data_IF_938290155745
#
_entry.id   IF_938290155745
#
_cell.length_a   1.000
_cell.length_b   1.000
_cell.length_c   1.000
_cell.angle_alpha   90.00
_cell.angle_beta   90.00
_cell.angle_gamma   90.00
#
_symmetry.space_group_name_H-M   'P 1'
#
loop_
_entity.id
_entity.type
_entity.pdbx_description
1 polymer ?
#
# COMPACT_ATOMS: atom_id res chain seq x y z
N UNK A 1 -41.20 -57.13 38.14
CA UNK A 1 -41.70 -56.26 38.14
C UNK A 1 -40.69 -54.93 37.80
N UNK A 2 -40.81 -54.46 36.85
CA UNK A 2 -40.13 -52.32 36.42
C UNK A 2 -39.07 -52.00 37.12
N UNK A 3 -38.67 -51.72 35.90
CA UNK A 3 -39.00 -50.84 34.65
C UNK A 3 -37.43 -50.94 33.82
N UNK A 4 -37.28 -51.36 32.70
CA UNK A 4 -36.69 -50.51 30.79
C UNK A 4 -35.63 -49.08 31.35
N UNK A 5 -35.03 -49.29 30.41
CA UNK A 5 -33.51 -48.14 29.95
C UNK A 5 -32.07 -48.82 30.02
N UNK A 6 -32.17 -49.49 28.74
CA UNK A 6 -30.50 -49.12 28.36
C UNK A 6 -30.52 -49.66 26.97
N UNK A 7 -31.00 -49.40 25.87
CA UNK A 7 -31.21 -49.85 24.52
C UNK A 7 -30.35 -48.94 23.92
N UNK A 8 -28.98 -48.19 24.04
CA UNK A 8 -28.19 -46.96 23.10
C UNK A 8 -27.07 -47.20 23.39
N UNK A 9 -26.12 -48.24 23.23
CA UNK A 9 -25.13 -48.11 22.82
C UNK A 9 -24.53 -48.75 21.59
N UNK A 10 -24.60 -49.08 20.37
CA UNK A 10 -24.50 -49.04 18.84
C UNK A 10 -24.74 -48.58 17.90
N UNK A 11 -24.86 -47.20 17.87
CA UNK A 11 -24.68 -46.33 16.85
C UNK A 11 -23.97 -44.76 17.32
N UNK A 12 -22.76 -44.85 17.74
CA UNK A 12 -21.90 -43.77 17.91
C UNK A 12 -20.33 -44.23 17.67
N UNK A 13 -19.93 -44.58 16.38
CA UNK A 13 -18.96 -44.78 15.30
C UNK A 13 -19.11 -45.01 14.36
N UNK A 14 -19.40 -44.43 13.38
CA UNK A 14 -19.38 -44.46 12.23
C UNK A 14 -20.17 -42.73 11.63
N UNK A 15 -19.86 -42.05 12.25
CA UNK A 15 -20.32 -40.38 11.86
C UNK A 15 -19.33 -39.47 12.21
N UNK A 16 -18.02 -39.76 12.00
CA UNK A 16 -16.90 -38.82 12.14
C UNK A 16 -17.45 -38.23 10.56
N UNK A 17 -17.34 -37.09 10.47
CA UNK A 17 -18.05 -36.49 9.86
C UNK A 17 -17.13 -35.72 8.73
N UNK A 18 -16.96 -36.36 7.43
CA UNK A 18 -16.29 -35.98 6.80
C UNK A 18 -16.18 -34.66 6.68
N UNK A 19 -15.09 -33.98 7.35
CA UNK A 19 -14.57 -32.51 6.96
C UNK A 19 -13.85 -33.00 5.67
N UNK A 20 -14.52 -31.80 4.79
CA UNK A 20 -14.27 -31.75 3.52
C UNK A 20 -12.66 -31.03 3.58
N UNK A 21 -11.53 -31.51 3.50
CA UNK A 21 -10.20 -30.81 3.27
C UNK A 21 -9.98 -30.09 2.21
N UNK A 22 -10.72 -28.86 2.49
CA UNK A 22 -10.07 -28.08 1.32
C UNK A 22 -8.63 -28.25 1.17
N UNK A 23 -8.54 -28.86 -0.42
CA UNK A 23 -7.44 -29.13 -0.93
C UNK A 23 -7.56 -27.78 -1.43
N UNK A 24 -6.73 -26.63 -1.18
CA UNK A 24 -5.84 -25.81 -1.58
C UNK A 24 -5.46 -26.35 -2.69
N UNK A 25 -6.08 -25.98 -4.10
CA UNK A 25 -5.05 -26.31 -5.48
C UNK A 25 -4.29 -25.37 -5.23
N UNK A 26 -3.09 -26.15 -5.18
CA UNK A 26 -1.95 -25.40 -5.00
C UNK A 26 -1.68 -24.54 -6.47
N UNK A 27 -1.89 -22.97 -6.56
CA UNK A 27 -1.77 -22.66 -8.06
C UNK A 27 -0.67 -22.95 -8.04
N UNK A 28 -0.33 -23.49 -9.64
CA UNK A 28 1.05 -23.64 -10.36
C UNK A 28 2.05 -22.66 -10.19
N UNK A 29 2.96 -22.75 -9.94
CA UNK A 29 3.77 -21.88 -9.61
C UNK A 29 4.23 -21.23 -11.39
N UNK A 30 4.23 -20.03 -11.43
CA UNK A 30 4.43 -19.59 -12.85
C UNK A 30 6.18 -20.02 -13.20
N UNK A 31 5.84 -20.33 -14.60
CA UNK A 31 7.13 -20.14 -15.23
C UNK A 31 7.96 -19.07 -15.95
N UNK A 32 9.04 -19.00 -14.78
CA UNK A 32 9.60 -17.79 -15.27
C UNK A 32 10.30 -17.49 -16.88
N UNK A 33 9.87 -16.89 -17.45
CA UNK A 33 10.38 -17.21 -19.16
C UNK A 33 11.40 -16.05 -19.77
N UNK A 34 11.62 -15.39 -18.63
CA UNK A 34 12.87 -13.93 -19.21
C UNK A 34 14.45 -15.03 -19.59
N UNK A 35 14.78 -15.81 -19.56
CA UNK A 35 16.27 -16.07 -20.20
C UNK A 35 15.38 -16.99 -21.55
N UNK A 36 14.35 -17.08 -22.06
CA UNK A 36 14.16 -17.21 -23.35
C UNK A 36 13.44 -16.13 -24.27
N UNK A 37 12.90 -14.61 -23.43
CA UNK A 37 12.16 -14.16 -23.90
C UNK A 37 12.96 -13.46 -25.28
N UNK A 38 12.70 -12.82 -26.34
CA UNK A 38 12.88 -12.17 -27.46
C UNK A 38 12.32 -10.97 -27.37
N UNK A 39 13.45 -9.85 -27.56
CA UNK A 39 12.98 -8.55 -27.22
C UNK A 39 13.10 -7.89 -28.73
N UNK A 40 12.55 -6.90 -29.33
CA UNK A 40 12.47 -6.08 -30.35
C UNK A 40 11.89 -5.07 -29.32
N UNK A 41 12.70 -3.60 -30.31
CA UNK A 41 12.39 -2.51 -30.08
C UNK A 41 12.40 -1.67 -31.69
N UNK A 42 11.18 -1.05 -31.15
CA UNK A 42 11.34 0.03 -33.16
C UNK A 42 12.85 0.54 -33.39
N UNK A 43 13.44 0.90 -32.56
CA UNK A 43 14.65 2.04 -32.79
C UNK A 43 15.95 1.34 -31.99
N UNK A 44 15.83 0.47 -31.32
CA UNK A 44 17.54 0.15 -30.36
C UNK A 44 17.40 -1.44 -30.50
N UNK A 45 19.21 -0.98 -30.33
CA UNK A 45 19.97 -2.59 -30.75
C UNK A 45 20.43 -3.31 -29.12
N UNK A 46 20.35 -2.49 -28.34
CA UNK A 46 21.10 -3.07 -27.31
C UNK A 46 20.00 -3.41 -25.88
N UNK A 47 18.96 -4.51 -26.49
CA UNK A 47 17.59 -4.89 -25.26
C UNK A 47 18.44 -5.75 -24.40
N UNK A 48 19.47 -6.39 -24.26
CA UNK A 48 20.04 -7.65 -23.31
C UNK A 48 20.65 -6.92 -22.07
N UNK A 49 20.45 -5.61 -22.17
CA UNK A 49 20.42 -4.71 -20.76
C UNK A 49 18.89 -5.17 -20.25
N UNK A 50 17.97 -5.29 -20.84
CA UNK A 50 16.65 -5.84 -20.46
C UNK A 50 16.62 -6.50 -19.45
N UNK A 51 17.70 -7.99 -19.48
CA UNK A 51 17.22 -9.41 -18.91
C UNK A 51 18.14 -9.94 -18.60
N UNK A 52 19.18 -8.91 -17.85
CA UNK A 52 20.79 -9.25 -17.17
C UNK A 52 20.30 -9.24 -15.53
N UNK A 53 19.24 -8.88 -15.40
CA UNK A 53 19.39 -8.91 -13.45
C UNK A 53 19.80 -8.17 -12.92
N UNK A 54 19.81 -6.97 -13.27
CA UNK A 54 20.86 -5.71 -13.03
C UNK A 54 19.31 -4.43 -13.07
N UNK A 55 19.00 -3.75 -11.99
CA UNK A 55 18.54 -2.49 -11.67
C UNK A 55 19.47 -0.86 -12.31
N UNK A 56 20.88 -1.29 -12.87
CA UNK A 56 21.96 -0.65 -12.85
C UNK A 56 22.17 -0.27 -14.48
N UNK A 57 21.85 -1.23 -15.01
CA UNK A 57 21.78 -1.61 -16.56
C UNK A 57 20.67 -0.62 -17.16
N UNK A 58 20.31 0.40 -18.04
CA UNK A 58 19.46 0.88 -17.67
C UNK A 58 19.52 1.44 -19.66
N UNK A 59 18.07 1.49 -19.58
CA UNK A 59 17.67 2.16 -21.95
C UNK A 59 16.67 2.60 -21.43
N UNK A 60 16.80 4.55 -21.89
CA UNK A 60 16.15 5.34 -21.84
C UNK A 60 15.27 5.24 -23.31
N UNK A 61 14.01 5.14 -22.41
CA UNK A 61 12.57 4.94 -23.78
C UNK A 61 11.85 6.56 -23.84
N UNK A 62 11.61 6.59 -25.36
CA UNK A 62 11.10 7.84 -25.51
C UNK A 62 9.35 8.14 -26.08
N UNK A 63 8.73 8.83 -25.62
CA UNK A 63 7.37 8.60 -26.12
C UNK A 63 7.10 8.17 -27.84
N UNK A 64 6.17 6.92 -27.91
CA UNK A 64 5.74 6.24 -29.15
C UNK A 64 7.12 5.09 -29.83
N UNK A 65 7.97 4.81 -28.79
CA UNK A 65 8.55 3.94 -28.58
C UNK A 65 7.90 2.51 -28.09
N UNK A 66 7.83 1.52 -28.85
CA UNK A 66 7.27 -0.05 -28.75
C UNK A 66 8.23 -1.43 -28.65
N UNK A 67 7.93 -1.88 -27.53
CA UNK A 67 8.88 -2.52 -27.05
C UNK A 67 7.74 -4.44 -27.12
N UNK A 68 8.45 -4.79 -28.08
CA UNK A 68 7.68 -6.41 -28.14
C UNK A 68 8.58 -7.16 -27.70
N UNK A 69 7.36 -8.27 -26.81
CA UNK A 69 8.13 -9.33 -26.36
C UNK A 69 8.07 -10.42 -26.98
N UNK A 70 8.32 -11.13 -27.41
CA UNK A 70 7.77 -12.90 -27.51
C UNK A 70 8.11 -13.84 -27.58
N UNK A 71 7.45 -14.98 -27.02
CA UNK A 71 8.12 -16.41 -26.51
C UNK A 71 7.27 -17.70 -26.55
N UNK A 72 7.87 -18.60 -26.82
CA UNK A 72 7.19 -19.39 -26.85
C UNK A 72 6.08 -20.06 -26.14
N UNK A 73 6.12 -19.57 -24.81
CA UNK A 73 5.14 -20.01 -23.71
C UNK A 73 4.11 -19.01 -23.80
N UNK A 74 2.74 -18.95 -23.58
CA UNK A 74 2.20 -17.61 -23.36
C UNK A 74 2.29 -17.14 -21.73
N UNK A 75 2.75 -15.85 -22.17
CA UNK A 75 3.20 -14.85 -21.02
C UNK A 75 1.67 -14.29 -20.35
N UNK A 76 1.76 -14.84 -19.15
CA UNK A 76 0.64 -14.66 -17.89
C UNK A 76 1.18 -13.20 -17.29
N UNK A 77 2.41 -13.11 -17.14
CA UNK A 77 2.49 -11.73 -16.09
C UNK A 77 3.66 -11.02 -16.61
N UNK A 78 3.86 -9.93 -16.21
CA UNK A 78 5.24 -9.42 -16.62
C UNK A 78 5.98 -8.67 -15.15
N UNK A 79 6.58 -8.59 -15.05
CA UNK A 79 7.22 -7.37 -14.11
C UNK A 79 8.55 -6.68 -14.59
N UNK A 80 8.30 -5.41 -14.57
CA UNK A 80 9.02 -4.49 -14.92
C UNK A 80 9.40 -3.70 -13.75
N UNK A 81 10.92 -2.83 -14.03
CA UNK A 81 11.72 -2.52 -13.51
C UNK A 81 12.14 -1.34 -13.69
N UNK A 82 11.71 0.13 -13.50
CA UNK A 82 12.08 1.56 -13.82
C UNK A 82 13.24 2.19 -12.53
N UNK A 83 14.10 2.99 -13.51
CA UNK A 83 15.24 3.54 -12.43
C UNK A 83 14.35 4.97 -12.20
N UNK A 84 12.80 5.32 -12.50
CA UNK A 84 12.48 6.79 -12.27
C UNK A 84 10.89 6.35 -12.06
N UNK A 85 9.90 6.47 -11.42
CA UNK A 85 8.71 6.57 -11.75
C UNK A 85 8.48 6.96 -13.54
N UNK A 86 7.68 5.63 -13.78
CA UNK A 86 7.13 6.22 -15.78
C UNK A 86 5.96 6.95 -15.11
N UNK A 87 5.79 7.23 -16.65
CA UNK A 87 4.80 7.99 -17.23
C UNK A 87 3.87 6.75 -17.41
N UNK A 88 2.63 7.53 -17.33
CA UNK A 88 1.35 6.21 -17.53
C UNK A 88 1.89 5.99 -19.18
N UNK A 89 1.79 4.50 -19.24
CA UNK A 89 2.31 3.14 -20.51
C UNK A 89 0.70 2.75 -20.53
N UNK A 90 0.93 1.73 -21.93
CA UNK A 90 0.20 0.23 -21.86
C UNK A 90 0.82 -0.72 -22.40
N UNK A 91 0.16 -2.19 -21.94
CA UNK A 91 0.94 -3.46 -22.52
C UNK A 91 -0.52 -3.52 -23.48
N UNK A 92 -0.28 -4.16 -24.51
CA UNK A 92 -1.34 -4.74 -25.71
C UNK A 92 -1.16 -6.42 -25.67
N UNK A 93 -1.83 -6.85 -25.14
CA UNK A 93 -2.06 -8.47 -25.04
C UNK A 93 -3.09 -8.53 -26.55
N UNK A 94 -3.31 -9.28 -27.49
CA UNK A 94 -3.86 -9.16 -28.41
C UNK A 94 -5.01 -7.87 -28.72
N UNK A 95 -6.26 -8.22 -28.67
CA UNK A 95 -7.16 -6.95 -28.17
C UNK A 95 -7.34 -6.37 -27.13
N UNK A 96 -6.55 -6.97 -26.00
CA UNK A 96 -6.16 -6.40 -24.91
C UNK A 96 -5.48 -5.37 -24.82
N UNK A 97 -6.23 -4.09 -24.27
CA UNK A 97 -4.59 -2.89 -23.93
C UNK A 97 -5.22 -2.89 -21.67
N UNK A 98 -3.86 -2.66 -21.49
CA UNK A 98 -3.75 -2.81 -20.06
C UNK A 98 -3.27 -1.61 -20.15
N UNK A 99 -3.66 -0.40 -19.17
CA UNK A 99 -3.11 0.75 -18.60
C UNK A 99 -2.46 0.76 -17.26
N UNK A 100 -1.03 0.78 -17.29
CA UNK A 100 -0.28 0.66 -16.72
C UNK A 100 0.69 2.11 -16.28
N UNK A 101 1.80 2.20 -15.04
CA UNK A 101 2.39 3.44 -14.87
C UNK A 101 1.44 4.24 -14.04
N UNK A 102 0.63 4.00 -13.54
CA UNK A 102 -0.38 5.16 -13.05
C UNK A 102 0.02 5.48 -11.38
N UNK A 103 0.64 4.38 -10.76
CA UNK A 103 0.67 4.01 -9.43
C UNK A 103 2.42 4.87 -8.94
N UNK A 104 3.48 5.61 -9.82
CA UNK A 104 4.50 6.07 -9.75
C UNK A 104 5.24 4.56 -8.91
N UNK A 105 5.22 3.64 -9.44
CA UNK A 105 5.73 2.52 -8.66
C UNK A 105 7.41 2.08 -9.82
N UNK A 106 8.22 2.00 -9.06
CA UNK A 106 9.63 1.57 -9.71
C UNK A 106 9.79 0.60 -10.01
N UNK A 107 8.87 -0.92 -9.45
CA UNK A 107 8.72 -2.11 -9.70
C UNK A 107 7.41 -2.37 -10.04
N UNK A 108 6.94 -3.11 -11.08
CA UNK A 108 5.32 -2.88 -11.22
C UNK A 108 5.44 -3.60 -11.97
N UNK A 109 4.67 -4.73 -11.06
CA UNK A 109 3.92 -6.29 -12.22
C UNK A 109 2.83 -5.72 -12.22
N UNK A 110 2.43 -6.63 -13.82
CA UNK A 110 1.14 -6.77 -14.82
C UNK A 110 0.70 -8.02 -15.33
N UNK A 111 -0.28 -8.20 -14.54
CA UNK A 111 -0.79 -9.29 -15.15
C UNK A 111 -2.03 -9.44 -16.02
N UNK A 112 -1.62 -10.39 -16.87
CA UNK A 112 -1.81 -10.48 -18.27
C UNK A 112 -3.70 -11.52 -18.50
N UNK A 113 -4.67 -10.84 -18.56
CA UNK A 113 -5.40 -11.60 -18.01
C UNK A 113 -5.65 -12.59 -19.60
N UNK A 114 -5.26 -12.33 -20.81
CA UNK A 114 -5.77 -13.43 -21.74
C UNK A 114 -3.91 -13.67 -22.01
N UNK A 115 -3.26 -14.41 -21.65
CA UNK A 115 -2.04 -14.79 -21.79
C UNK A 115 -2.01 -14.85 -23.63
N UNK A 116 -0.99 -13.91 -23.94
CA UNK A 116 -0.59 -14.37 -25.51
C UNK A 116 1.16 -14.48 -25.39
N UNK A 117 1.85 -15.26 -26.19
CA UNK A 117 3.18 -15.75 -27.06
C UNK A 117 3.80 -13.96 -27.38
N UNK A 118 2.92 -13.16 -27.91
CA UNK A 118 3.87 -12.13 -28.04
C UNK A 118 2.70 -10.83 -27.46
N UNK A 119 3.50 -10.00 -26.79
CA UNK A 119 3.17 -8.67 -26.41
C UNK A 119 3.59 -7.51 -26.38
N UNK A 120 2.99 -6.40 -27.08
CA UNK A 120 3.70 -4.83 -26.98
C UNK A 120 3.19 -3.91 -26.34
N UNK A 121 4.33 -3.74 -25.74
CA UNK A 121 4.48 -2.28 -24.68
C UNK A 121 4.64 -1.13 -25.65
N UNK A 122 4.13 0.27 -25.11
CA UNK A 122 3.70 1.25 -25.71
C UNK A 122 3.75 2.23 -24.62
N UNK A 123 5.43 2.55 -24.58
CA UNK A 123 6.36 3.56 -23.22
C UNK A 123 5.98 4.65 -23.77
N UNK A 124 5.72 5.58 -22.59
CA UNK A 124 5.82 7.11 -22.49
C UNK A 124 7.66 7.17 -22.06
N UNK A 125 8.05 8.47 -22.24
CA UNK A 125 9.20 8.66 -21.68
C UNK A 125 9.78 7.78 -20.22
N UNK A 126 10.47 7.39 -20.33
CA UNK A 126 10.61 6.40 -19.02
C UNK A 126 12.54 5.63 -19.31
N UNK A 127 12.81 5.37 -18.05
CA UNK A 127 13.79 4.63 -18.05
C UNK A 127 13.79 3.23 -17.85
N UNK A 128 14.14 2.14 -18.26
CA UNK A 128 13.46 0.86 -18.17
C UNK A 128 14.61 0.39 -17.75
N UNK A 129 14.90 -0.36 -16.72
CA UNK A 129 16.01 -1.48 -16.24
C UNK A 129 15.98 -2.98 -16.44
N UNK A 130 14.99 -3.47 -16.02
CA UNK A 130 14.85 -4.92 -16.49
C UNK A 130 13.19 -5.19 -16.78
N UNK A 131 13.36 -6.17 -17.45
CA UNK A 131 11.55 -7.23 -17.90
C UNK A 131 11.67 -8.50 -17.34
N UNK A 132 10.68 -8.80 -16.79
CA UNK A 132 10.66 -10.40 -16.53
C UNK A 132 9.58 -11.09 -17.22
N UNK A 133 9.36 -11.80 -17.51
CA UNK A 133 8.08 -12.46 -18.01
C UNK A 133 7.57 -13.83 -17.56
N UNK A 134 6.61 -14.21 -17.06
CA UNK A 134 6.10 -15.37 -16.62
C UNK A 134 5.03 -15.77 -17.22
N UNK A 135 4.58 -16.96 -17.18
CA UNK A 135 3.54 -17.96 -17.18
C UNK A 135 2.04 -17.60 -16.56
N UNK A 136 0.71 -18.28 -16.84
CA UNK A 136 0.27 -18.17 -15.52
C UNK A 136 0.44 -19.10 -14.79
N UNK A 137 0.31 -17.72 -13.28
CA UNK A 137 0.23 -19.14 -12.35
C UNK A 137 0.82 -18.19 -11.21
N UNK A 138 1.43 -18.98 -9.72
CA UNK A 138 1.91 -18.09 -8.42
C UNK A 138 3.61 -17.71 -8.95
N UNK A 139 3.34 -15.97 -8.96
CA UNK A 139 4.76 -15.47 -9.02
C UNK A 139 5.84 -15.79 -8.05
N UNK A 140 7.02 -16.06 -8.36
CA UNK A 140 8.04 -15.92 -7.05
C UNK A 140 8.16 -14.76 -6.25
N UNK A 141 8.57 -15.31 -4.87
CA UNK A 141 8.64 -14.50 -3.82
C UNK A 141 9.30 -13.14 -3.72
N UNK A 142 10.36 -13.16 -4.75
CA UNK A 142 11.17 -11.87 -5.27
C UNK A 142 10.15 -11.28 -6.44
N UNK A 143 9.04 -11.60 -7.50
CA UNK A 143 8.28 -10.46 -7.63
C UNK A 143 7.54 -9.68 -6.90
N UNK A 144 8.11 -8.06 -7.15
CA UNK A 144 6.95 -7.47 -5.94
C UNK A 144 5.97 -6.80 -6.73
N UNK A 145 4.77 -7.54 -6.25
CA UNK A 145 3.37 -7.09 -6.65
C UNK A 145 2.90 -6.46 -5.53
N UNK A 146 3.15 -4.64 -5.91
CA UNK A 146 3.03 -3.57 -4.98
C UNK A 146 1.50 -3.29 -4.70
N UNK A 147 1.01 -3.29 -3.19
CA UNK A 147 -0.09 -2.30 -3.16
C UNK A 147 0.07 -0.83 -2.73
N UNK A 148 -1.03 -0.37 -3.17
CA UNK A 148 -0.80 1.48 -3.11
C UNK A 148 -0.68 1.90 -1.67
N UNK A 149 0.37 2.85 -1.64
CA UNK A 149 0.53 3.48 0.16
C UNK A 149 -1.55 3.30 0.33
N UNK A 150 -1.33 3.00 2.02
CA UNK A 150 -2.64 2.54 2.50
C UNK A 150 -3.66 3.97 2.42
N UNK A 151 -4.43 4.02 2.74
CA UNK A 151 -5.32 4.86 3.32
C UNK A 151 -5.12 5.17 4.52
N UNK A 152 -5.51 4.73 5.49
CA UNK A 152 -4.90 4.37 6.44
C UNK A 152 -4.34 3.31 7.33
N UNK A 153 -3.43 3.52 8.16
CA UNK A 153 -2.87 2.45 8.79
C UNK A 153 -2.71 1.82 10.38
N UNK A 154 -2.84 0.95 10.98
CA UNK A 154 -2.17 0.60 12.26
C UNK A 154 -1.06 1.12 12.47
N UNK A 155 0.52 1.36 11.98
CA UNK A 155 1.59 1.85 11.99
C UNK A 155 2.17 2.58 10.97
N UNK A 156 2.62 3.51 11.62
CA UNK A 156 3.33 4.32 10.18
C UNK A 156 4.73 4.63 11.01
N UNK A 157 5.62 3.93 9.96
CA UNK A 157 7.38 4.01 10.58
C UNK A 157 7.89 5.44 9.82
N UNK A 158 8.62 5.89 10.25
CA UNK A 158 9.37 7.29 9.66
C UNK A 158 10.92 7.18 9.75
N UNK A 159 11.16 6.34 8.36
CA UNK A 159 12.88 6.26 8.21
C UNK A 159 12.96 7.72 8.01
N UNK A 160 14.68 7.67 7.93
CA UNK A 160 15.38 9.16 7.06
C UNK A 160 15.77 8.77 6.00
N UNK A 161 16.45 7.96 5.76
CA UNK A 161 17.22 7.36 4.60
C UNK A 161 16.94 5.84 4.16
N UNK A 162 17.23 5.35 3.36
CA UNK A 162 16.89 4.11 2.79
C UNK A 162 18.11 3.23 3.19
N UNK A 163 17.80 2.81 4.08
CA UNK A 163 18.46 1.80 5.44
C UNK A 163 18.39 1.48 6.71
N UNK A 164 17.71 3.24 7.01
CA UNK A 164 17.51 3.02 8.46
C UNK A 164 16.17 2.38 8.77
N UNK A 165 15.18 2.45 8.59
CA UNK A 165 14.63 1.08 8.33
C UNK A 165 14.52 0.07 8.84
N UNK A 166 15.51 -1.29 9.19
CA UNK A 166 16.23 -2.06 9.09
C UNK A 166 17.31 -1.72 10.17
N UNK A 167 18.08 -0.95 10.22
CA UNK A 167 18.96 -0.50 10.89
C UNK A 167 19.02 0.16 12.29
N UNK A 168 17.44 0.85 12.59
CA UNK A 168 17.42 1.11 13.71
C UNK A 168 15.91 0.79 14.14
N UNK A 169 15.05 0.66 13.25
CA UNK A 169 13.65 0.15 13.70
C UNK A 169 13.57 -1.65 13.82
N UNK A 170 14.40 -2.38 13.03
CA UNK A 170 14.66 -3.33 13.04
C UNK A 170 13.81 -4.06 13.69
N UNK A 171 13.10 -4.79 14.34
CA UNK A 171 12.09 -6.11 13.98
C UNK A 171 10.53 -5.80 13.89
N UNK A 172 10.69 -4.41 13.66
CA UNK A 172 9.13 -3.44 13.58
C UNK A 172 8.38 -4.36 12.36
N UNK A 173 9.48 -4.16 11.20
CA UNK A 173 8.05 -4.77 9.75
C UNK A 173 7.69 -5.96 9.92
N UNK A 174 8.81 -6.95 10.12
CA UNK A 174 8.47 -8.32 9.77
C UNK A 174 7.86 -8.85 11.16
N UNK A 175 7.52 -8.36 12.26
CA UNK A 175 7.12 -8.73 13.09
C UNK A 175 5.35 -7.91 12.79
N UNK A 176 5.21 -6.81 12.81
CA UNK A 176 3.66 -6.01 12.86
C UNK A 176 3.43 -6.40 11.25
N UNK A 177 4.04 -6.10 10.43
CA UNK A 177 3.20 -6.74 8.85
C UNK A 177 3.19 -7.72 8.41
N UNK A 178 4.63 -8.28 8.56
CA UNK A 178 4.76 -10.17 8.00
C UNK A 178 3.85 -10.85 8.77
N UNK A 179 4.17 -10.94 10.33
CA UNK A 179 3.72 -11.71 11.30
C UNK A 179 2.15 -11.47 11.65
N UNK A 180 2.07 -10.52 12.02
CA UNK A 180 0.92 -10.11 12.62
C UNK A 180 -0.44 -9.66 11.73
N UNK A 181 0.43 -9.00 10.31
CA UNK A 181 -0.44 -8.46 9.33
C UNK A 181 -1.31 -7.00 9.67
N UNK A 182 -0.75 -6.60 10.46
CA UNK A 182 -0.97 -5.02 10.37
C UNK A 182 -0.53 -4.54 9.70
N UNK A 183 -1.05 -3.10 9.25
CA UNK A 183 -1.26 -2.26 8.21
C UNK A 183 0.31 -1.58 8.69
N UNK A 184 0.75 -1.71 7.94
CA UNK A 184 2.42 -0.59 8.41
C UNK A 184 2.64 -0.24 7.35
N UNK A 185 2.75 1.19 7.29
CA UNK A 185 2.83 1.85 6.31
C UNK A 185 4.46 2.47 6.62
N UNK A 186 5.04 2.53 5.56
CA UNK A 186 6.44 2.97 5.49
C UNK A 186 6.46 4.67 5.01
N UNK A 187 7.18 5.77 5.46
CA UNK A 187 7.54 6.99 4.81
C UNK A 187 8.54 7.67 5.19
N UNK A 188 9.95 7.67 4.04
CA UNK A 188 10.95 8.11 3.83
C UNK A 188 10.93 9.70 4.15
N UNK A 189 11.50 10.12 5.14
CA UNK A 189 12.04 11.86 4.53
C UNK A 189 12.64 12.65 3.74
N UNK A 190 13.95 11.25 2.92
CA UNK A 190 14.74 11.88 2.51
C UNK A 190 13.99 10.90 1.10
N UNK A 191 14.42 11.46 -0.18
CA UNK A 191 15.06 10.43 -1.28
C UNK A 191 16.25 10.35 -1.69
N UNK A 192 16.61 9.33 -2.68
CA UNK A 192 17.86 9.05 -3.21
C UNK A 192 17.68 8.94 -4.63
N UNK A 193 17.15 9.49 -5.04
CA UNK A 193 17.21 9.86 -6.34
C UNK A 193 18.06 10.24 -7.19
N UNK A 194 19.46 10.63 -6.38
CA UNK A 194 20.62 10.90 -6.93
C UNK A 194 21.62 9.61 -6.70
N UNK A 195 21.09 8.62 -6.26
CA UNK A 195 21.83 7.33 -5.79
C UNK A 195 20.80 6.25 -6.56
N UNK A 196 20.76 5.71 -8.12
CA UNK A 196 19.44 5.19 -8.28
C UNK A 196 19.16 3.81 -8.03
N UNK A 197 20.45 3.11 -7.54
CA UNK A 197 20.18 2.11 -6.64
C UNK A 197 19.83 2.06 -5.85
N UNK A 198 19.63 3.16 -4.82
CA UNK A 198 19.47 2.44 -3.12
C UNK A 198 18.05 2.79 -2.78
N UNK A 199 17.03 3.26 -4.13
CA UNK A 199 15.42 3.42 -3.94
C UNK A 199 15.59 1.67 -4.81
N UNK A 200 15.94 1.11 -5.35
CA UNK A 200 15.43 -0.62 -5.77
C UNK A 200 15.69 -1.46 -4.68
N UNK A 201 17.74 -1.42 -3.32
CA UNK A 201 17.57 -1.50 -2.47
C UNK A 201 16.41 -2.01 -1.41
N UNK A 202 16.12 0.10 -1.11
CA UNK A 202 14.94 0.19 -0.14
C UNK A 202 13.70 -1.08 -0.25
N UNK A 203 13.40 -1.01 -2.18
CA UNK A 203 12.04 -1.56 -2.62
C UNK A 203 12.48 -3.48 -2.01
N UNK A 204 13.74 -3.75 -2.08
CA UNK A 204 13.52 -5.21 -2.25
C UNK A 204 14.06 -5.17 -0.52
N UNK A 205 14.37 -4.52 0.10
CA UNK A 205 14.19 -4.67 1.59
C UNK A 205 13.13 -4.99 2.16
N UNK A 206 12.67 -3.86 1.98
CA UNK A 206 11.03 -3.61 2.50
C UNK A 206 10.18 -4.96 2.17
N UNK A 207 10.42 -5.56 0.53
CA UNK A 207 9.94 -6.17 0.32
C UNK A 207 10.04 -7.53 0.75
N UNK A 208 11.39 -7.85 1.11
CA UNK A 208 12.34 -9.09 1.99
C UNK A 208 11.26 -9.12 3.19
N UNK A 209 10.81 -8.06 4.10
CA UNK A 209 10.07 -7.80 5.57
C UNK A 209 8.84 -8.25 5.43
N UNK A 210 8.21 -8.19 4.30
CA UNK A 210 6.81 -8.45 4.61
C UNK A 210 6.17 -6.94 4.69
N UNK A 211 6.69 -5.88 3.96
CA UNK A 211 5.92 -5.29 3.57
C UNK A 211 5.40 -4.87 2.14
N UNK A 212 4.05 -4.73 1.96
CA UNK A 212 3.31 -4.83 0.87
C UNK A 212 2.85 -3.60 0.16
N UNK A 213 2.56 -2.82 1.57
CA UNK A 213 2.30 -1.02 0.70
C UNK A 213 3.10 -0.27 -0.03
N UNK A 214 3.24 -0.01 -1.08
CA UNK A 214 4.09 0.56 -1.64
C UNK A 214 5.04 1.92 -0.17
N UNK A 215 6.16 2.62 -0.04
CA UNK A 215 6.33 3.14 0.56
C UNK A 215 6.31 4.64 0.32
N UNK A 216 6.27 5.45 1.18
CA UNK A 216 5.98 7.19 0.38
C UNK A 216 7.37 7.68 0.26
N UNK A 217 8.00 8.24 -0.25
CA UNK A 217 9.02 8.82 -0.73
C UNK A 217 8.93 10.62 -0.76
N UNK A 218 9.13 11.22 -0.09
CA UNK A 218 9.11 12.41 -0.27
C UNK A 218 10.14 13.02 -1.17
N UNK A 219 9.76 14.40 -1.29
CA UNK A 219 10.90 14.98 -2.65
C UNK A 219 12.40 15.48 -1.98
N UNK A 220 12.28 15.29 -0.93
CA UNK A 220 13.59 16.04 0.06
C UNK A 220 14.42 15.26 -0.50
N UNK A 221 15.56 15.98 -0.97
CA UNK A 221 17.00 15.14 -1.54
C UNK A 221 17.75 14.86 -0.17
N UNK A 222 18.21 13.59 -0.04
CA UNK A 222 19.41 13.50 0.46
C UNK A 222 20.50 13.98 0.63
N UNK A 223 20.79 14.63 1.91
CA UNK A 223 21.88 15.94 2.06
C UNK A 223 22.35 15.67 3.58
N UNK A 224 23.85 15.43 3.49
CA UNK A 224 25.18 15.10 4.93
C UNK A 224 24.65 16.71 5.45
N UNK A 225 24.37 15.85 6.91
CA UNK A 225 24.24 16.99 8.21
C UNK A 225 25.26 15.92 9.49
N UNK A 226 26.19 16.64 10.36
CA UNK A 226 26.14 15.69 11.72
C UNK A 226 25.48 17.07 12.70
N UNK A 227 24.66 18.34 12.86
CA UNK A 227 24.12 18.26 13.79
C UNK A 227 22.48 19.18 13.47
N UNK A 228 21.51 19.18 14.07
CA UNK A 228 20.31 19.79 13.63
C UNK A 228 20.06 21.12 13.10
N UNK A 229 21.17 21.84 13.87
CA UNK A 229 21.07 23.64 13.64
C UNK A 229 21.66 23.62 12.00
N UNK A 230 22.41 22.88 11.44
CA UNK A 230 22.98 22.71 10.46
C UNK A 230 21.92 22.07 9.25
N UNK A 231 21.42 20.71 9.87
CA UNK A 231 19.96 20.28 8.83
C UNK A 231 19.11 21.26 8.24
N UNK A 232 19.16 21.89 9.43
CA UNK A 232 17.74 23.37 9.27
C UNK A 232 18.27 24.25 8.28
N UNK A 233 19.19 24.47 8.49
CA UNK A 233 19.98 25.45 6.83
C UNK A 233 19.80 24.72 6.01
N UNK A 234 19.54 23.39 5.51
CA UNK A 234 19.85 22.58 4.15
C UNK A 234 18.36 22.45 3.52
N UNK A 235 17.73 22.47 4.70
CA UNK A 235 15.78 22.11 3.94
C UNK A 235 14.70 23.28 4.40
N UNK A 236 13.95 23.38 3.67
CA UNK A 236 13.18 23.79 4.11
C UNK A 236 12.02 23.30 5.50
N UNK A 237 12.58 23.93 6.45
CA UNK A 237 11.68 22.95 7.43
C UNK A 237 10.24 22.98 8.05
N UNK A 238 9.43 24.19 7.28
CA UNK A 238 8.45 24.53 7.01
C UNK A 238 7.85 23.28 6.38
N UNK A 239 7.97 23.29 5.32
CA UNK A 239 7.71 22.35 4.23
C UNK A 239 7.40 20.48 4.62
N UNK A 240 8.86 19.94 5.24
CA UNK A 240 8.56 19.26 6.25
C UNK A 240 7.87 19.20 7.23
N UNK A 241 7.75 19.64 7.95
CA UNK A 241 6.70 20.19 9.17
C UNK A 241 5.38 19.70 8.19
N UNK A 242 5.10 20.32 7.65
CA UNK A 242 4.10 20.12 6.82
C UNK A 242 3.54 19.05 5.98
N UNK A 243 4.93 18.12 5.71
CA UNK A 243 4.85 16.94 5.11
C UNK A 243 4.05 15.71 5.95
N UNK A 244 5.21 15.76 7.23
CA UNK A 244 4.78 15.10 8.34
C UNK A 244 3.51 15.19 9.13
N UNK A 245 2.77 16.39 9.20
CA UNK A 245 1.69 16.60 9.81
C UNK A 245 0.77 16.30 8.45
N UNK A 246 0.99 15.85 7.44
CA UNK A 246 0.07 15.35 6.01
C UNK A 246 0.03 13.94 6.37
N UNK A 247 0.98 13.28 6.45
CA UNK A 247 1.15 11.38 6.79
C UNK A 247 0.67 11.34 7.79
N UNK A 248 -0.06 12.12 8.88
CA UNK A 248 -0.29 11.62 10.52
C UNK A 248 -1.87 11.97 10.23
N UNK A 249 -2.53 13.09 9.28
CA UNK A 249 -3.47 13.09 9.17
C UNK A 249 -4.64 12.17 8.17
N UNK A 250 -3.32 12.09 6.95
CA UNK A 250 -3.97 11.13 5.98
C UNK A 250 -3.70 9.56 6.23
N UNK A 251 -2.85 9.01 7.12
CA UNK A 251 -3.04 7.72 7.41
C UNK A 251 -3.48 7.35 8.64
N UNK A 252 -3.42 8.26 9.28
CA UNK A 252 -4.28 8.30 10.80
C UNK A 252 -3.60 6.88 11.48
N UNK A 253 -2.58 6.76 11.82
CA UNK A 253 -1.50 5.86 12.37
C UNK A 253 -2.17 5.85 13.93
N UNK A 254 -2.90 4.73 14.41
CA UNK A 254 -2.82 4.02 15.80
C UNK A 254 -1.38 4.30 16.81
N UNK A 255 -0.02 3.79 15.91
CA UNK A 255 1.19 4.34 15.99
C UNK A 255 2.07 4.72 15.24
N UNK A 256 2.79 5.96 15.66
CA UNK A 256 3.68 6.45 14.96
C UNK A 256 5.25 6.06 15.64
N UNK A 257 6.72 6.20 14.37
CA UNK A 257 7.71 5.44 15.31
C UNK A 257 8.58 6.35 14.79
N UNK A 258 9.77 6.99 15.41
CA UNK A 258 10.66 7.93 14.76
C UNK A 258 11.66 8.09 15.72
N UNK A 259 12.81 8.26 14.98
CA UNK A 259 14.44 8.07 15.53
C UNK A 259 14.97 8.76 17.02
N UNK A 260 15.98 8.50 17.42
CA UNK A 260 16.38 9.12 18.36
C UNK A 260 16.58 10.84 17.99
N UNK A 261 16.14 11.18 19.22
CA UNK A 261 16.16 12.74 19.39
C UNK A 261 18.18 13.11 19.07
N UNK A 262 18.63 12.50 19.26
CA UNK A 262 20.33 12.80 19.21
C UNK A 262 20.57 12.16 17.79
N UNK A 263 19.46 11.93 16.78
CA UNK A 263 20.05 11.37 15.49
C UNK A 263 20.61 10.07 15.56
N UNK A 264 20.63 9.44 16.54
CA UNK A 264 21.45 7.57 16.32
C UNK A 264 23.13 8.31 16.94
N UNK A 265 23.72 8.20 15.85
CA UNK A 265 25.13 8.75 15.85
C UNK A 265 25.42 9.68 15.78
N UNK A 266 24.54 10.72 16.04
CA UNK A 266 24.69 12.37 15.97
C UNK A 266 24.18 12.89 14.28
N UNK A 267 23.45 12.09 13.34
CA UNK A 267 23.15 12.12 12.01
C UNK A 267 22.07 13.74 12.22
N UNK A 268 22.53 14.70 11.23
CA UNK A 268 21.74 16.10 11.58
C UNK A 268 20.13 15.75 11.15
N UNK A 269 20.05 14.99 10.13
CA UNK A 269 18.75 14.87 9.39
C UNK A 269 18.63 13.57 9.99
N UNK A 270 18.50 12.87 11.21
CA UNK A 270 17.84 12.21 12.03
C UNK A 270 17.32 13.15 13.11
N UNK A 271 18.50 13.81 13.34
CA UNK A 271 18.00 14.64 14.30
C UNK A 271 16.71 15.47 13.69
N UNK A 272 16.69 16.36 12.44
CA UNK A 272 15.63 16.73 12.14
C UNK A 272 14.42 16.41 12.20
N UNK A 273 14.50 14.88 11.33
CA UNK A 273 13.16 14.12 11.30
C UNK A 273 12.63 13.67 12.60
N UNK A 274 13.33 13.63 13.66
CA UNK A 274 12.74 13.12 15.28
C UNK A 274 11.88 14.82 15.84
N UNK A 275 13.11 15.82 15.36
CA UNK A 275 12.35 16.95 15.71
C UNK A 275 11.19 17.65 14.96
N UNK A 276 11.18 17.53 13.88
CA UNK A 276 9.51 17.55 13.20
C UNK A 276 8.73 17.04 13.72
N UNK A 277 8.59 15.38 14.12
CA UNK A 277 7.38 14.48 15.08
C UNK A 277 7.26 15.06 15.67
N UNK A 278 7.85 15.02 16.35
CA UNK A 278 7.81 15.92 17.65
C UNK A 278 6.58 17.09 17.85
N UNK A 279 6.94 18.10 16.71
CA UNK A 279 6.03 19.04 16.46
C UNK A 279 4.93 19.18 15.65
N UNK A 280 4.54 17.45 14.85
CA UNK A 280 3.60 17.36 13.38
C UNK A 280 2.64 16.38 15.04
N UNK A 281 2.75 15.85 15.70
CA UNK A 281 2.49 15.04 16.55
C UNK A 281 1.29 15.87 17.89
N UNK A 282 1.83 17.28 18.00
CA UNK A 282 1.00 18.40 18.37
C UNK A 282 0.32 19.60 17.42
N UNK A 283 0.43 19.17 16.46
CA UNK A 283 -0.14 20.01 15.36
C UNK A 283 -0.89 19.28 14.68
N UNK A 284 -1.12 18.15 14.37
CA UNK A 284 -1.60 17.01 13.22
C UNK A 284 -3.31 16.81 13.83
N UNK A 285 -3.69 17.36 15.03
CA UNK A 285 -4.59 17.67 15.93
C UNK A 285 -5.53 19.14 15.73
N UNK A 286 -4.88 19.69 15.33
CA UNK A 286 -5.37 20.99 15.64
C UNK A 286 -5.92 21.64 14.05
N UNK A 287 -7.11 21.73 13.74
CA UNK A 287 -7.54 22.33 12.45
C UNK A 287 -6.96 23.39 11.91
N UNK A 288 -6.20 24.77 12.50
CA UNK A 288 -5.72 26.04 12.39
C UNK A 288 -4.40 25.69 11.60
N UNK A 289 -3.93 24.83 11.86
CA UNK A 289 -2.52 24.40 11.41
C UNK A 289 -2.50 23.69 10.30
N UNK A 290 -1.69 23.76 9.21
CA UNK A 290 -1.41 23.32 8.16
C UNK A 290 -3.29 23.18 7.61
N UNK A 291 -4.14 24.45 7.12
CA UNK A 291 -5.40 24.05 7.06
C UNK A 291 -5.67 23.08 6.18
N UNK A 292 -4.87 23.30 4.67
CA UNK A 292 -4.88 22.88 3.64
C UNK A 292 -5.48 21.27 3.77
N UNK A 293 -4.09 20.39 4.69
CA UNK A 293 -3.64 19.30 4.67
C UNK A 293 -5.19 18.63 5.90
N UNK A 294 -5.63 20.02 6.92
CA UNK A 294 -6.60 19.41 7.94
C UNK A 294 -8.21 19.75 6.80
N UNK A 295 -8.37 20.74 5.56
CA UNK A 295 -9.24 20.30 4.80
C UNK A 295 -9.40 18.84 4.41
N UNK A 296 -8.14 18.55 3.70
CA UNK A 296 -7.84 17.41 2.61
C UNK A 296 -8.26 16.03 3.62
N UNK A 297 -7.32 16.00 4.24
CA UNK A 297 -8.04 14.82 4.93
C UNK A 297 -8.16 14.78 6.29
N UNK A 298 -8.86 15.54 6.63
CA UNK A 298 -9.35 16.23 8.27
C UNK A 298 -8.20 16.19 9.85
N UNK A 299 -8.17 16.13 10.62
CA UNK A 299 -7.70 16.66 12.12
C UNK A 299 -7.46 15.22 12.56
N UNK A 300 -6.10 14.44 13.05
CA UNK A 300 -5.92 13.63 13.94
C UNK A 300 -4.98 13.33 14.36
N UNK A 301 -5.28 13.08 15.95
CA UNK A 301 -4.64 13.34 17.10
C UNK A 301 -4.05 11.83 17.72
N UNK A 302 -2.65 11.43 17.06
CA UNK A 302 -1.74 10.35 17.04
C UNK A 302 -1.81 9.28 18.54
N UNK A 303 -2.69 8.29 18.58
CA UNK A 303 -2.62 7.54 20.19
C UNK A 303 -1.38 7.34 20.84
N UNK A 304 -0.11 6.67 19.59
CA UNK A 304 1.10 6.95 20.21
C UNK A 304 2.01 7.29 19.74
N UNK A 305 3.24 7.55 20.25
CA UNK A 305 4.25 7.85 19.32
C UNK A 305 5.55 7.41 20.34
N UNK A 306 6.42 6.69 19.59
CA UNK A 306 7.36 5.93 19.90
C UNK A 306 8.59 6.77 19.38
N UNK A 307 10.25 6.85 19.99
CA UNK A 307 11.26 6.88 19.37
C UNK A 307 12.06 5.94 20.00
N UNK A 308 13.36 5.64 18.85
CA UNK A 308 14.48 4.84 19.00
C UNK A 308 15.12 5.75 20.67
N UNK A 309 15.73 4.53 21.09
CA UNK A 309 16.56 4.96 22.14
C UNK A 309 15.98 6.13 23.28
N UNK A 310 14.79 6.34 23.16
CA UNK A 310 14.09 7.19 24.37
C UNK A 310 13.91 6.35 25.13
N UNK A 311 14.07 7.59 26.19
CA UNK A 311 14.99 6.57 28.03
C UNK A 311 13.13 6.70 29.09
N UNK A 312 12.21 7.42 28.31
CA UNK A 312 11.15 7.04 28.92
C UNK A 312 9.93 6.26 28.68
N UNK A 313 9.18 5.30 29.31
CA UNK A 313 8.69 4.63 29.33
C UNK A 313 9.03 3.54 28.43
N UNK A 314 10.57 3.13 28.57
CA UNK A 314 11.13 2.36 27.64
C UNK A 314 10.70 1.24 27.72
N UNK A 315 10.84 0.49 26.38
CA UNK A 315 10.92 -1.07 26.39
C UNK A 315 12.21 -1.63 25.68
N UNK A 316 12.29 -3.23 25.55
CA UNK A 316 12.78 -3.89 24.44
C UNK A 316 11.90 -4.54 23.69
N UNK A 317 11.73 -4.44 22.48
CA UNK A 317 10.86 -5.43 21.66
C UNK A 317 12.09 -6.82 21.86
N UNK A 318 10.98 -7.58 21.68
CA UNK A 318 11.03 -9.09 21.51
C UNK A 318 11.29 -9.71 19.76
N UNK A 319 12.55 -9.94 19.77
CA UNK A 319 12.69 -9.84 18.19
C UNK A 319 13.56 -11.39 17.74
N UNK A 320 13.62 -12.33 18.71
CA UNK A 320 14.09 -13.26 19.13
C UNK A 320 13.17 -14.64 18.70
N UNK A 321 12.02 -14.57 18.98
CA UNK A 321 10.64 -14.78 18.80
C UNK A 321 10.01 -15.39 17.19
N UNK A 322 10.78 -16.80 16.64
CA UNK A 322 10.16 -17.80 16.00
C UNK A 322 9.19 -16.77 14.94
N UNK A 323 9.22 -16.34 13.74
CA UNK A 323 7.95 -15.75 12.90
C UNK A 323 7.44 -17.05 11.83
N UNK A 324 5.95 -17.52 12.27
CA UNK A 324 5.79 -18.71 11.31
C UNK A 324 5.51 -18.26 10.00
N UNK A 325 5.19 -16.70 9.06
CA UNK A 325 4.91 -16.09 7.87
C UNK A 325 6.62 -15.97 7.22
N UNK A 326 7.80 -16.33 8.01
CA UNK A 326 9.05 -16.02 7.53
C UNK A 326 9.57 -17.71 7.92
N UNK A 327 8.85 -18.90 8.15
CA UNK A 327 9.35 -20.30 8.16
C UNK A 327 10.25 -20.31 9.07
N UNK A 328 9.73 -19.57 10.52
CA UNK A 328 10.68 -19.89 11.55
C UNK A 328 11.73 -18.79 11.77
N UNK A 329 12.16 -18.02 10.88
CA UNK A 329 13.20 -16.94 11.08
C UNK A 329 12.39 -15.93 12.18
N UNK A 330 13.64 -15.33 12.92
CA UNK A 330 13.35 -13.91 14.04
C UNK A 330 13.25 -13.19 13.62
N UNK A 331 12.33 -12.36 14.12
CA UNK A 331 12.15 -10.61 13.78
C UNK A 331 13.88 -10.13 13.50
N UNK A 332 14.73 -10.36 14.32
CA UNK A 332 16.25 -9.74 13.73
C UNK A 332 16.64 -10.48 12.81
N UNK A 333 16.86 -11.71 12.27
CA UNK A 333 16.98 -12.49 11.24
C UNK A 333 16.49 -11.69 10.01
N UNK A 334 15.06 -11.76 9.88
CA UNK A 334 14.29 -10.81 8.86
C UNK A 334 15.02 -9.09 8.92
N UNK A 335 15.33 -8.94 9.48
CA UNK A 335 15.53 -7.25 9.21
C UNK A 335 17.18 -7.24 8.92
N UNK A 336 17.99 -8.18 9.39
CA UNK A 336 19.28 -8.48 8.55
C UNK A 336 19.28 -9.25 7.29
N UNK A 337 18.31 -9.82 7.04
CA UNK A 337 17.80 -9.62 5.48
C UNK A 337 17.48 -9.24 4.59
N UNK A 338 16.42 -8.27 5.37
CA UNK A 338 16.52 -7.09 4.82
C UNK A 338 17.02 -5.71 4.09
N UNK A 339 18.30 -5.73 5.60
CA UNK A 339 19.22 -4.56 5.55
C UNK A 339 20.54 -5.65 4.36
N UNK A 340 20.24 -6.67 4.44
CA UNK A 340 21.02 -7.40 3.48
C UNK A 340 20.70 -6.87 2.33
N UNK A 341 19.66 -6.55 1.60
CA UNK A 341 19.75 -5.83 0.61
C UNK A 341 20.08 -4.64 -0.08
N UNK A 342 20.31 -3.51 1.06
CA UNK A 342 20.93 -2.62 0.90
C UNK A 342 22.52 -2.96 0.69
N UNK A 343 23.48 -3.40 -0.31
CA UNK A 343 24.35 -3.55 -0.39
C UNK A 343 25.07 -2.43 -0.75
N UNK A 344 24.89 -1.36 -1.59
CA UNK A 344 25.15 -0.15 -1.04
C UNK A 344 26.21 0.01 -0.18
N UNK A 345 25.49 -0.19 1.10
CA UNK A 345 25.81 0.45 2.56
C UNK A 345 26.28 -0.28 3.54
N UNK A 346 26.19 -2.01 3.36
CA UNK A 346 26.78 -2.89 3.61
C UNK A 346 28.52 -2.88 4.63
N UNK A 347 29.04 -1.90 3.71
CA UNK A 347 30.43 -1.53 4.15
C UNK A 347 30.31 -0.89 5.79
N UNK A 348 29.23 0.04 5.72
CA UNK A 348 29.24 0.78 7.05
C UNK A 348 28.46 0.83 8.05
N UNK A 349 27.59 -0.49 7.77
CA UNK A 349 26.58 -0.70 8.93
C UNK A 349 25.81 -1.94 8.85
N UNK A 350 25.46 -1.98 10.00
CA UNK A 350 24.57 -3.36 10.64
C UNK A 350 23.63 -3.30 11.31
N UNK A 351 22.65 -4.01 11.26
CA UNK A 351 21.11 -4.59 11.99
C UNK A 351 21.68 -4.63 13.48
N UNK A 352 21.81 -4.32 14.70
CA UNK A 352 22.44 -4.29 15.50
C UNK A 352 21.67 -4.57 16.96
N UNK A 353 21.34 -5.96 17.26
CA UNK A 353 20.25 -5.81 18.59
C UNK A 353 21.20 -5.87 19.66
N UNK A 354 21.97 -5.22 20.13
CA UNK A 354 23.00 -4.68 21.21
C UNK A 354 23.79 -3.52 21.27
N UNK A 355 24.40 -3.36 22.21
CA UNK A 355 25.08 -2.20 22.52
C UNK A 355 24.67 -0.36 21.97
N UNK A 356 24.99 0.35 21.59
CA UNK A 356 24.78 1.56 22.00
C UNK A 356 23.26 2.05 20.85
N UNK A 357 23.08 1.55 19.74
CA UNK A 357 22.14 1.96 18.70
C UNK A 357 21.43 0.15 18.54
N UNK A 358 21.32 0.02 19.75
CA UNK A 358 20.36 -1.33 19.61
C UNK A 358 19.19 -1.52 19.32
N UNK A 359 18.52 -2.06 17.85
CA UNK A 359 17.37 -1.93 17.31
C UNK A 359 16.35 -2.22 17.63
N UNK A 360 16.09 -2.95 18.88
CA UNK A 360 15.69 -3.23 19.91
C UNK A 360 14.65 -2.28 20.89
N UNK A 361 15.30 -1.07 20.87
CA UNK A 361 15.33 -0.56 22.26
C UNK A 361 14.17 0.98 21.61
N UNK A 362 12.90 1.21 22.62
CA UNK A 362 12.35 2.41 22.12
C UNK A 362 11.11 2.74 23.52
N UNK A 363 11.23 3.73 23.54
CA UNK A 363 10.49 4.68 24.43
C UNK A 363 9.25 5.21 24.17
N UNK A 364 8.40 5.51 24.68
CA UNK A 364 7.07 6.40 24.30
C UNK A 364 7.33 7.97 24.77
N UNK A 365 7.37 8.05 23.95
CA UNK A 365 7.19 9.72 23.83
C UNK A 365 6.12 10.45 24.02
N UNK A 366 5.02 10.07 23.34
CA UNK A 366 3.55 10.40 23.83
C UNK A 366 2.32 9.55 23.59
N UNK A 367 1.06 9.76 24.52
CA UNK A 367 0.14 9.19 24.44
C UNK A 367 -1.64 9.78 24.92
N UNK A 368 -2.15 9.26 24.41
CA UNK A 368 -3.80 9.74 24.78
C UNK A 368 -4.54 8.42 25.25
N UNK A 369 -3.41 7.24 25.09
CA UNK A 369 -3.93 6.48 25.69
C UNK A 369 -3.71 5.56 27.03
N UNK A 370 -2.90 6.40 27.07
CA UNK A 370 -1.95 5.65 28.61
C UNK A 370 -0.97 5.10 28.62
N UNK A 371 -0.46 5.15 29.72
CA UNK A 371 1.15 4.44 29.86
C UNK A 371 1.79 3.04 29.57
N UNK A 372 2.66 2.54 28.74
CA UNK A 372 2.51 1.13 28.71
C UNK A 372 2.98 0.61 30.31
N UNK A 373 2.72 -0.84 30.37
CA UNK A 373 2.98 -1.20 31.37
C UNK A 373 4.49 -1.94 31.10
N UNK A 374 5.33 -2.19 29.69
CA UNK A 374 6.83 -2.39 29.46
C UNK A 374 6.11 -4.01 29.20
N UNK A 375 5.32 -4.10 28.45
CA UNK A 375 4.52 -5.59 27.96
C UNK A 375 5.30 -6.12 26.53
N UNK A 376 6.02 -4.99 25.69
CA UNK A 376 7.16 -5.07 24.61
C UNK A 376 6.08 -4.91 23.60
N UNK A 377 4.56 -4.68 24.00
CA UNK A 377 3.26 -4.69 22.46
C UNK A 377 3.84 -2.80 22.24
N UNK A 378 3.87 -2.80 21.29
CA UNK A 378 3.53 -1.06 20.63
C UNK A 378 2.26 -0.84 20.70
N UNK A 379 1.62 -1.05 20.59
CA UNK A 379 0.19 -1.50 20.46
C UNK A 379 -1.02 -1.38 21.86
N UNK A 380 0.10 -1.46 22.84
CA UNK A 380 -0.86 -1.74 24.33
C UNK A 380 -1.53 -0.34 24.63
N UNK A 381 -2.64 -0.71 25.10
CA UNK A 381 -3.54 -0.12 25.43
C UNK A 381 -4.61 0.48 24.37
N UNK A 382 -4.42 0.26 23.10
CA UNK A 382 -4.56 0.42 21.76
C UNK A 382 -6.57 -0.36 21.77
N UNK A 383 -7.07 -0.21 21.43
CA UNK A 383 -8.63 -0.96 21.56
C UNK A 383 -8.38 -1.53 19.90
N UNK A 384 -8.64 -2.81 19.45
CA UNK A 384 -8.35 -3.44 18.63
C UNK A 384 -10.19 -3.34 17.63
N UNK A 385 -9.91 -2.55 16.45
CA UNK A 385 -10.67 -2.07 15.44
C UNK A 385 -11.29 -4.00 15.23
N UNK A 386 -12.57 -4.02 15.44
CA UNK A 386 -13.15 -5.27 14.88
C UNK A 386 -13.12 -5.31 13.11
N UNK A 387 -12.84 -4.64 12.95
CA UNK A 387 -12.74 -4.57 11.14
C UNK A 387 -11.39 -5.48 10.97
N UNK A 388 -10.61 -6.08 11.28
CA UNK A 388 -9.14 -6.30 10.96
C UNK A 388 -9.26 -7.93 10.89
N UNK A 389 -10.49 -8.81 11.14
CA UNK A 389 -10.90 -10.00 10.83
C UNK A 389 -11.77 -10.55 9.51
N UNK A 390 -11.77 -9.20 8.51
CA UNK A 390 -12.55 -9.66 7.49
C UNK A 390 -11.79 -9.80 6.03
N UNK A 391 -9.97 -9.14 6.12
CA UNK A 391 -9.29 -9.19 4.96
C UNK A 391 -8.36 -10.34 4.87
N UNK A 392 -8.99 -11.47 5.46
CA UNK A 392 -7.99 -12.75 4.84
C UNK A 392 -8.76 -13.78 4.06
N UNK A 393 -9.35 -13.15 3.41
CA UNK A 393 -9.51 -14.18 2.28
C UNK A 393 -8.69 -13.79 0.90
N UNK A 394 -7.63 -14.27 0.92
CA UNK A 394 -6.87 -13.96 -0.54
C UNK A 394 -7.72 -13.64 -1.20
N UNK A 395 -7.34 -12.58 -2.43
CA UNK A 395 -7.47 -12.12 -3.40
C UNK A 395 -6.91 -12.90 -4.57
N UNK A 396 -7.90 -13.87 -4.44
CA UNK A 396 -7.78 -15.76 -5.55
C UNK A 396 -9.19 -15.86 -5.71
N UNK A 397 -9.74 -15.17 -6.42
CA UNK A 397 -10.76 -15.68 -7.39
C UNK A 397 -11.55 -14.22 -8.19
N UNK A 398 -11.24 -13.90 -8.57
CA UNK A 398 -11.92 -12.60 -9.67
C UNK A 398 -12.65 -13.46 -10.60
N UNK A 399 -14.09 -13.82 -10.19
CA UNK A 399 -15.22 -14.25 -10.82
C UNK A 399 -15.55 -12.87 -10.90
N UNK A 400 -15.31 -12.62 -12.74
CA UNK A 400 -15.72 -11.31 -13.26
C UNK A 400 -17.25 -11.26 -13.18
N UNK A 401 -18.05 -10.64 -11.94
CA UNK A 401 -18.93 -9.72 -12.94
C UNK A 401 -18.63 -8.77 -13.97
N UNK A 402 -19.23 -9.42 -15.33
CA UNK A 402 -19.69 -8.62 -16.06
C UNK A 402 -21.00 -7.14 -15.05
N UNK A 403 -20.51 -5.83 -15.03
CA UNK A 403 -20.84 -4.99 -15.52
C UNK A 403 -20.82 -3.54 -15.57
N UNK A 404 -19.95 -3.19 -16.38
CA UNK A 404 -19.76 -1.71 -16.73
C UNK A 404 -19.11 -1.40 -18.20
N UNK A 405 -20.21 -1.44 -19.33
CA UNK A 405 -20.03 -1.03 -20.73
C UNK A 405 -21.78 -0.46 -21.11
N UNK A 406 -22.02 0.54 -20.30
CA UNK A 406 -23.05 1.46 -20.84
C UNK A 406 -23.07 2.91 -20.24
N UNK A 407 -21.92 3.61 -19.64
CA UNK A 407 -21.93 4.78 -19.57
C UNK A 407 -21.03 5.71 -19.88
N UNK A 408 -20.51 6.27 -20.94
CA UNK A 408 -19.73 7.55 -21.72
C UNK A 408 -19.63 7.10 -22.84
N UNK A 409 -20.99 7.57 -23.65
CA UNK A 409 -20.42 8.19 -25.08
C UNK A 409 -21.78 9.53 -25.01
N UNK A 410 -21.54 10.55 -25.52
CA UNK A 410 -22.50 11.64 -25.71
C UNK A 410 -22.08 12.33 -25.07
N UNK A 411 -21.31 13.50 -24.64
CA UNK A 411 -21.17 14.73 -24.39
C UNK A 411 -20.04 15.71 -24.85
N UNK A 412 -20.41 15.99 -26.27
CA UNK A 412 -20.06 16.96 -27.04
C UNK A 412 -20.89 17.71 -28.61
N UNK A 413 -21.45 18.78 -28.16
CA UNK A 413 -21.82 20.01 -29.20
C UNK A 413 -23.49 19.90 -28.80
N UNK A 414 -23.56 21.46 -28.28
CA UNK A 414 -24.55 22.07 -28.67
C UNK A 414 -24.42 22.68 -30.18
N UNK A 415 -25.71 23.26 -30.71
CA UNK A 415 -27.07 24.05 -30.45
C UNK A 415 -28.41 23.77 -31.63
N UNK A 416 -29.38 23.52 -31.19
CA UNK A 416 -30.17 23.96 -32.43
C UNK A 416 -31.54 23.80 -31.00
N UNK A 417 -32.56 24.60 -30.67
CA UNK A 417 -33.96 24.82 -30.11
C UNK A 417 -34.83 24.33 -31.08
N UNK A 418 -35.66 23.57 -30.54
CA UNK A 418 -37.45 23.31 -31.52
C UNK A 418 -37.75 22.54 -30.59
N UNK A 419 -39.45 22.77 -30.47
CA UNK A 419 -39.90 23.25 -29.04
C UNK A 419 -41.01 21.66 -29.04
N UNK A 420 -41.01 21.11 -28.35
CA UNK A 420 -41.82 20.01 -27.99
C UNK A 420 -42.02 19.74 -26.27
N UNK A 421 -42.24 20.18 -25.24
CA UNK A 421 -42.44 19.63 -24.19
C UNK A 421 -42.97 20.52 -22.97
N UNK A 422 -44.43 21.19 -23.61
CA UNK A 422 -45.80 21.39 -22.85
C UNK A 422 -46.49 20.13 -22.68
N UNK A 423 -46.79 19.57 -21.71
CA UNK A 423 -47.96 18.27 -22.10
C UNK A 423 -48.06 17.45 -21.19
N UNK A 424 -47.25 17.67 -20.01
CA UNK A 424 -47.30 16.72 -19.01
C UNK A 424 -48.45 17.78 -17.36
N UNK A 425 -48.88 18.63 -17.91
CA UNK A 425 -49.81 19.51 -16.74
C UNK A 425 -51.09 19.56 -17.01
N UNK A 426 -51.69 18.68 -17.58
CA UNK A 426 -52.74 18.70 -18.18
C UNK A 426 -53.79 17.40 -17.79
N UNK A 427 -53.59 16.64 -17.63
CA UNK A 427 -53.88 14.92 -17.07
C UNK A 427 -54.72 15.02 -15.08
N UNK A 428 -53.78 16.11 -14.23
CA UNK A 428 -54.07 16.15 -12.94
C UNK A 428 -54.65 16.77 -12.51
N UNK A 429 -55.23 18.00 -13.67
CA UNK A 429 -56.33 19.51 -13.48
C UNK A 429 -57.68 18.86 -13.62
N UNK A 430 -58.35 17.98 -14.43
CA UNK A 430 -59.29 17.98 -14.86
C UNK A 430 -59.95 16.52 -13.68
N UNK A 431 -59.21 16.28 -13.07
CA UNK A 431 -59.57 14.83 -12.18
C UNK A 431 -60.43 15.94 -10.87
N UNK A 432 -59.31 16.94 -9.92
CA UNK A 432 -59.62 18.06 -9.12
C UNK A 432 -61.03 18.99 -10.18
N UNK A 433 -60.92 18.95 -10.93
CA UNK A 433 -62.24 19.68 -10.91
C UNK A 433 -63.73 18.96 -11.37
N UNK A 434 -63.24 17.68 -11.77
CA UNK A 434 -64.40 16.86 -11.73
C UNK A 434 -65.14 16.69 -10.39
N UNK A 435 -64.29 16.62 -8.93
CA UNK A 435 -64.70 16.22 -7.88
C UNK A 435 -65.19 17.38 -7.00
N UNK A 436 -64.89 18.76 -7.49
CA UNK A 436 -65.65 19.67 -7.08
C UNK A 436 -67.10 20.27 -7.57
N UNK A 437 -67.14 19.72 -8.85
CA UNK A 437 -68.10 20.27 -9.08
C UNK A 437 -69.24 19.14 -8.79
N UNK A 438 -69.20 17.51 -8.54
CA UNK A 438 -69.40 16.43 -7.65
C UNK A 438 -69.97 17.17 -6.58
N UNK A 439 -68.75 17.72 -5.71
CA UNK A 439 -69.64 18.40 -4.21
C UNK A 439 -70.90 19.18 -4.57
N UNK A 440 -70.14 20.31 -5.35
CA UNK A 440 -71.49 21.33 -5.48
C UNK A 440 -72.70 20.61 -5.71
N UNK A 441 -72.57 19.49 -6.82
CA UNK A 441 -73.54 18.86 -7.21
C UNK A 441 -75.08 18.56 -5.92
N UNK A 442 -73.73 18.06 -5.30
CA UNK A 442 -74.44 17.05 -4.25
C UNK A 442 -75.30 17.69 -3.15
N UNK A 443 -73.95 18.68 -2.72
CA UNK A 443 -74.80 20.12 -1.68
C UNK A 443 -75.97 20.68 -2.08
N UNK A 444 -76.41 21.13 -3.27
CA UNK A 444 -77.34 21.86 -3.77
C UNK A 444 -78.48 20.93 -4.32
N UNK A 445 -78.50 19.39 -4.45
CA UNK A 445 -79.70 18.68 -3.96
C UNK A 445 -79.76 18.37 -2.87
N UNK A 446 -78.98 18.69 -1.35
CA UNK A 446 -79.59 18.79 -0.71
C UNK A 446 -80.46 19.95 0.59
N UNK A 447 -80.15 21.12 -0.59
CA UNK A 447 -80.76 21.97 -0.17
C UNK A 447 -82.80 22.18 -0.81
N UNK A 448 -82.91 21.15 -1.77
CA UNK A 448 -84.15 21.67 -2.08
C UNK A 448 -85.75 20.70 -1.91
N UNK A 449 -84.78 20.30 -0.53
CA UNK A 449 -85.68 19.78 0.64
C UNK A 449 -85.39 19.50 2.25
N UNK A 450 -85.22 20.85 2.68
CA UNK A 450 -85.83 21.49 3.83
C UNK A 450 -85.85 23.18 3.49
#
# INVERSE_FOLDING_TARGET
MKYRIFCILLIGLLCLSAVPQSVFAASETAEELTDTLTLSHSRLSALSKLTDASYTSKIQMQTGDTLTLSSDTPIGALYLIFDRPPAPYTVQSGETIIHCGENGFLHETIYIPNPQTELTIYLSESILCDVYAFSKGALPDFVQDWNKPYDDCDLLLLPTHADDEHIFFGGIMPYYAGQQGKKVQVAYLTNHWGEPYRPHELLNGLWTVGIRAYPVISEFNDLYSMSLDHAKTLYDTEQMLAYQVELLRRFKPEVVIGHDINGEYGHGVHQLNTYLLMQAVEQSGDPNAFADSAQKYGTFDVPKTYLHLYEKNAFVMDVDEPLSAFGGKTAYEMAVEGFAQHRSQQKWFSVEKSGKYDCRKFGLYRTTVGLDTGSGDLFENIEESTDTKQTMERVGDLTITKNSAEQQDANQAQTQRSPVFLWIGIGAGAVVVCAIVLFVLQRMKRRTHR
#
